data_IF_559912952112
#
_entry.id   IF_559912952112
#
_cell.length_a   1.000
_cell.length_b   1.000
_cell.length_c   1.000
_cell.angle_alpha   90.00
_cell.angle_beta   90.00
_cell.angle_gamma   90.00
#
_symmetry.space_group_name_H-M   'P 1'
#
loop_
_entity.id
_entity.type
_entity.pdbx_description
1 polymer ?
#
# COMPACT_ATOMS: atom_id res chain seq x y z
N UNK A 1 12.23 -30.31 -15.73
CA UNK A 1 11.96 -28.76 -16.29
C UNK A 1 12.82 -27.98 -17.03
N UNK A 2 13.05 -27.35 -18.29
CA UNK A 2 13.76 -26.73 -18.92
C UNK A 2 13.49 -25.46 -18.81
N UNK A 3 13.72 -25.02 -17.72
CA UNK A 3 14.28 -23.72 -18.02
C UNK A 3 14.26 -22.38 -18.89
N UNK A 4 13.06 -22.11 -19.70
CA UNK A 4 13.65 -21.20 -20.89
C UNK A 4 14.35 -20.08 -20.21
N UNK A 5 15.44 -19.27 -21.13
CA UNK A 5 15.92 -17.69 -20.30
C UNK A 5 14.61 -16.84 -21.01
N UNK A 6 14.07 -16.83 -21.73
CA UNK A 6 13.00 -15.69 -21.89
C UNK A 6 11.95 -15.92 -20.99
N UNK A 7 11.44 -17.08 -20.50
CA UNK A 7 10.36 -17.14 -19.04
C UNK A 7 10.75 -16.49 -17.96
N UNK A 8 12.45 -16.99 -17.97
CA UNK A 8 12.89 -16.52 -16.83
C UNK A 8 13.05 -14.68 -17.12
N UNK A 9 13.53 -14.38 -17.78
CA UNK A 9 13.77 -13.15 -17.87
C UNK A 9 12.27 -11.85 -17.74
N UNK A 10 10.82 -12.75 -18.17
CA UNK A 10 9.75 -11.96 -18.33
C UNK A 10 9.34 -12.12 -16.76
N UNK A 11 9.36 -13.55 -16.34
CA UNK A 11 9.01 -13.40 -14.90
C UNK A 11 9.84 -12.39 -14.04
N UNK A 12 11.32 -11.83 -14.41
CA UNK A 12 12.52 -10.83 -13.53
C UNK A 12 11.45 -9.59 -13.70
N UNK A 13 10.69 -9.06 -15.14
CA UNK A 13 10.31 -7.63 -15.32
C UNK A 13 9.00 -8.19 -15.09
N UNK A 14 8.16 -8.86 -15.04
CA UNK A 14 6.71 -9.17 -14.29
C UNK A 14 6.93 -9.18 -12.86
N UNK A 15 7.81 -9.63 -12.30
CA UNK A 15 7.84 -9.16 -10.80
C UNK A 15 9.09 -7.46 -10.49
N UNK A 16 9.54 -7.16 -10.85
CA UNK A 16 9.53 -5.30 -10.85
C UNK A 16 8.66 -4.68 -11.00
N UNK A 17 7.89 -4.50 -12.03
CA UNK A 17 6.46 -4.41 -12.40
C UNK A 17 5.33 -4.38 -10.84
N UNK A 18 5.52 -5.60 -10.44
CA UNK A 18 4.32 -6.11 -9.66
C UNK A 18 5.28 -5.78 -8.51
N UNK A 19 6.63 -5.62 -8.04
CA UNK A 19 7.15 -4.78 -6.58
C UNK A 19 6.86 -3.39 -6.88
N UNK A 20 6.90 -2.49 -8.41
CA UNK A 20 6.56 -0.99 -8.16
C UNK A 20 5.03 -0.76 -8.00
N UNK A 21 4.10 -1.73 -8.20
CA UNK A 21 2.85 -1.48 -7.67
C UNK A 21 2.44 -1.73 -6.08
N UNK A 22 3.67 -2.28 -5.48
CA UNK A 22 3.76 -3.39 -4.18
C UNK A 22 4.24 -2.09 -2.81
N UNK A 23 5.26 -1.25 -3.45
CA UNK A 23 5.59 -0.05 -3.08
C UNK A 23 4.21 0.85 -2.69
N UNK A 24 3.44 0.91 -3.73
CA UNK A 24 2.18 2.22 -3.86
C UNK A 24 1.40 1.00 -2.64
N UNK A 25 1.28 0.49 -2.78
CA UNK A 25 0.44 -0.95 -1.64
C UNK A 25 0.75 -0.30 -0.33
N UNK A 26 2.07 -0.51 -0.11
CA UNK A 26 2.57 -0.02 1.07
C UNK A 26 3.27 1.34 1.52
N UNK A 27 3.05 2.15 0.73
CA UNK A 27 3.88 3.14 0.91
C UNK A 27 2.56 4.18 2.29
N UNK A 28 1.81 3.67 2.29
CA UNK A 28 0.61 4.67 3.76
C UNK A 28 0.84 3.65 4.42
N UNK A 29 1.21 2.25 4.89
CA UNK A 29 1.53 1.71 5.77
C UNK A 29 2.73 1.94 6.38
N UNK A 30 3.29 1.81 5.84
CA UNK A 30 4.66 2.51 5.94
C UNK A 30 4.78 4.12 6.76
N UNK A 31 4.16 4.68 6.46
CA UNK A 31 3.98 6.20 7.01
C UNK A 31 2.88 5.76 8.52
N UNK A 32 1.98 4.95 8.87
CA UNK A 32 1.00 4.93 10.06
C UNK A 32 1.26 3.94 10.64
N UNK A 33 2.28 2.27 10.39
CA UNK A 33 3.04 1.50 11.05
C UNK A 33 4.46 1.89 11.32
N UNK A 34 4.98 2.45 10.36
CA UNK A 34 6.84 2.86 10.65
C UNK A 34 6.97 3.79 10.93
N UNK A 35 6.13 5.18 10.89
CA UNK A 35 6.44 6.45 11.75
C UNK A 35 5.35 6.43 12.59
N UNK A 36 4.34 6.58 12.41
CA UNK A 36 3.57 6.33 13.73
C UNK A 36 3.14 5.32 14.76
N UNK A 37 3.62 4.02 14.47
CA UNK A 37 3.33 2.90 15.63
C UNK A 37 2.02 2.66 16.11
N UNK A 38 0.59 2.92 14.91
CA UNK A 38 -0.44 2.56 14.38
C UNK A 38 -0.44 1.20 13.06
N UNK A 39 -0.64 0.40 14.32
CA UNK A 39 -1.18 -0.89 13.05
C UNK A 39 -2.24 -0.82 12.33
N UNK A 40 -2.37 -0.04 11.65
CA UNK A 40 -3.89 -0.36 10.48
C UNK A 40 -3.62 -0.95 10.04
N UNK A 41 -4.57 -2.42 9.86
CA UNK A 41 -5.16 -3.10 9.38
C UNK A 41 -6.14 -3.23 8.33
N UNK A 42 -6.86 -2.06 8.82
CA UNK A 42 -8.12 -1.77 7.47
C UNK A 42 -7.68 -0.93 6.28
N UNK A 43 -6.04 -0.49 6.00
CA UNK A 43 -5.89 -0.27 4.72
C UNK A 43 -5.77 -0.74 3.61
N UNK A 44 -5.52 -2.06 3.54
CA UNK A 44 -6.15 -2.57 2.34
C UNK A 44 -7.40 -2.35 2.12
N UNK A 45 -8.53 -2.45 2.97
CA UNK A 45 -9.83 -2.13 2.77
C UNK A 45 -10.18 -0.94 2.19
N UNK A 46 -9.45 0.12 2.69
CA UNK A 46 -9.59 1.22 2.19
C UNK A 46 -8.45 1.73 0.79
N UNK A 47 -7.84 0.95 -0.20
CA UNK A 47 -7.71 0.62 -1.20
C UNK A 47 -8.59 0.00 -1.93
N UNK A 48 -9.15 -0.98 -1.32
CA UNK A 48 -10.47 -1.43 -1.94
C UNK A 48 -11.54 -0.21 -2.33
N UNK A 49 -11.82 0.32 -1.39
CA UNK A 49 -12.58 1.53 -1.51
C UNK A 49 -12.11 2.09 -3.09
N UNK A 50 -10.61 2.99 -2.75
CA UNK A 50 -10.26 3.58 -3.67
C UNK A 50 -10.38 3.26 -5.24
N UNK A 51 -10.42 1.57 -5.53
CA UNK A 51 -10.77 1.25 -6.74
C UNK A 51 -12.09 0.74 -6.94
N UNK A 52 -12.53 0.66 -5.78
CA UNK A 52 -14.61 0.93 -6.32
C UNK A 52 -14.67 2.59 -6.35
N UNK A 53 -14.00 3.62 -6.22
CA UNK A 53 -14.22 5.05 -6.90
C UNK A 53 -13.78 5.23 -8.17
N UNK A 54 -12.62 4.81 -7.99
CA UNK A 54 -11.75 4.71 -9.64
C UNK A 54 -12.78 3.45 -10.66
N UNK A 55 -13.45 2.95 -10.22
CA UNK A 55 -14.72 1.96 -11.32
C UNK A 55 -15.40 2.85 -11.30
N UNK A 56 -16.52 3.09 -10.23
CA UNK A 56 -17.88 4.20 -10.51
C UNK A 56 -17.59 4.90 -11.41
N UNK A 57 -16.54 6.17 -11.38
CA UNK A 57 -15.93 6.86 -11.97
C UNK A 57 -15.84 6.97 -13.35
N UNK A 58 -15.28 5.45 -13.60
CA UNK A 58 -14.26 5.07 -15.61
C UNK A 58 -15.90 4.96 -15.80
N UNK A 59 -16.92 4.31 -15.45
CA UNK A 59 -17.91 3.52 -16.39
C UNK A 59 -18.92 4.44 -16.43
N UNK A 60 -19.32 5.62 -15.18
CA UNK A 60 -20.42 6.62 -15.29
C UNK A 60 -19.82 7.65 -16.68
N UNK A 61 -18.41 8.37 -16.52
CA UNK A 61 -18.40 9.14 -16.91
C UNK A 61 -17.03 8.62 -17.97
N UNK A 62 -16.44 7.83 -18.08
CA UNK A 62 -15.38 7.32 -19.06
C UNK A 62 -14.41 8.02 -18.64
N UNK A 63 -13.75 8.40 -17.16
CA UNK A 63 -12.43 9.04 -16.68
C UNK A 63 -11.47 8.08 -16.20
N UNK A 64 -10.06 8.21 -16.94
CA UNK A 64 -9.04 7.59 -15.98
C UNK A 64 -8.92 7.33 -14.99
N UNK A 65 -9.08 5.82 -14.48
CA UNK A 65 -8.70 5.70 -13.53
C UNK A 65 -7.78 6.41 -12.45
N UNK A 66 -6.52 6.57 -12.92
CA UNK A 66 -5.44 7.46 -12.27
C UNK A 66 -5.68 8.87 -12.04
N UNK A 67 -6.73 9.59 -13.03
CA UNK A 67 -6.90 10.71 -12.68
C UNK A 67 -7.97 10.71 -11.55
N UNK A 68 -9.02 9.95 -11.51
CA UNK A 68 -9.74 9.55 -10.28
C UNK A 68 -9.09 9.58 -9.17
N UNK A 69 -8.18 9.02 -9.18
CA UNK A 69 -7.15 8.94 -7.47
C UNK A 69 -6.37 9.80 -7.40
N UNK A 70 -6.08 10.59 -8.07
CA UNK A 70 -5.76 12.05 -7.99
C UNK A 70 -6.34 12.84 -7.58
N UNK A 71 -7.73 12.87 -7.92
CA UNK A 71 -8.93 13.79 -7.77
C UNK A 71 -9.47 13.60 -6.23
N UNK A 72 -9.13 12.07 -5.86
CA UNK A 72 -9.98 11.68 -4.82
C UNK A 72 -8.78 11.89 -3.84
N UNK A 73 -7.63 12.18 -3.65
CA UNK A 73 -6.67 12.26 -2.75
C UNK A 73 -6.83 13.33 -1.26
N UNK A 74 -7.65 14.69 -1.72
CA UNK A 74 -8.08 15.51 -0.84
C UNK A 74 -9.43 14.66 0.23
N UNK A 75 -10.42 14.08 -0.33
CA UNK A 75 -11.30 12.96 0.81
C UNK A 75 -10.94 12.06 1.08
N UNK A 76 -10.17 11.30 0.79
CA UNK A 76 -9.32 10.03 1.40
C UNK A 76 -8.33 10.75 2.43
N UNK A 77 -7.58 11.47 2.56
CA UNK A 77 -6.62 12.78 3.26
C UNK A 77 -7.82 13.33 4.70
N UNK A 78 -9.00 14.05 4.27
CA UNK A 78 -10.47 13.99 5.56
C UNK A 78 -10.55 13.07 6.21
N UNK A 79 -11.27 11.90 5.09
CA UNK A 79 -11.58 10.37 5.70
C UNK A 79 -10.06 9.41 6.22
N UNK A 80 -9.10 9.60 6.48
CA UNK A 80 -7.83 9.12 7.16
C UNK A 80 -7.63 10.27 8.67
N UNK A 81 -7.67 11.37 8.61
CA UNK A 81 -8.22 12.46 8.97
C UNK A 81 -8.93 12.21 10.22
N UNK A 82 -9.74 12.00 9.94
CA UNK A 82 -11.41 11.61 10.55
C UNK A 82 -10.79 10.17 11.60
N UNK A 83 -10.91 9.00 10.90
CA UNK A 83 -10.31 7.76 11.42
C UNK A 83 -9.26 8.25 12.48
N UNK A 84 -8.25 8.96 12.26
CA UNK A 84 -7.04 8.91 13.15
C UNK A 84 -7.82 9.97 14.27
N UNK A 85 -8.79 10.91 14.21
CA UNK A 85 -9.22 12.01 15.55
C UNK A 85 -10.32 10.68 16.18
N UNK A 86 -11.13 9.89 15.84
CA UNK A 86 -12.09 8.55 16.33
C UNK A 86 -11.32 7.89 17.05
N UNK A 87 -9.88 7.29 16.46
CA UNK A 87 -9.20 6.66 16.82
C UNK A 87 -8.16 7.40 18.67
N UNK A 88 -7.77 8.47 17.97
CA UNK A 88 -7.20 9.17 19.24
C UNK A 88 -8.18 9.13 20.42
N UNK A 89 -9.59 9.80 20.21
CA UNK A 89 -10.57 10.06 21.18
C UNK A 89 -10.94 8.99 21.86
N UNK A 90 -10.77 7.56 21.12
CA UNK A 90 -11.53 6.51 21.66
C UNK A 90 -10.55 6.05 22.32
N UNK A 91 -9.30 5.98 22.60
CA UNK A 91 -8.24 4.98 22.49
C UNK A 91 -6.56 5.31 22.94
N UNK A 92 -6.31 6.45 21.67
CA UNK A 92 -4.50 6.73 22.45
C UNK A 92 -4.72 8.06 23.57
N UNK A 93 -5.64 8.50 23.69
CA UNK A 93 -5.75 9.85 24.54
C UNK A 93 -5.61 9.31 25.94
N UNK A 94 -6.42 7.60 26.17
CA UNK A 94 -6.60 7.24 27.31
C UNK A 94 -5.57 6.11 27.39
N UNK A 95 -4.31 6.01 26.84
CA UNK A 95 -3.43 4.96 27.15
C UNK A 95 -3.71 3.45 26.53
N UNK A 96 -4.66 3.13 25.92
CA UNK A 96 -5.22 2.23 25.62
C UNK A 96 -5.42 1.76 24.14
N UNK A 97 -3.89 1.81 23.31
CA UNK A 97 -4.05 1.85 21.91
C UNK A 97 -3.76 0.27 21.41
N UNK A 98 -2.82 -0.22 22.40
CA UNK A 98 -2.51 -1.57 21.48
C UNK A 98 -2.86 -2.63 21.00
N UNK A 99 -4.13 -3.50 22.15
CA UNK A 99 -4.64 -4.37 21.63
C UNK A 99 -6.23 -3.92 21.05
N UNK A 100 -6.99 -3.03 21.53
CA UNK A 100 -8.12 -2.14 21.74
C UNK A 100 -7.87 -1.33 20.36
N UNK A 101 -6.88 -0.49 19.92
CA UNK A 101 -6.66 0.30 19.03
C UNK A 101 -7.14 -1.24 17.17
N UNK A 102 -6.02 -2.08 17.95
CA UNK A 102 -6.18 -3.49 16.56
C UNK A 102 -7.39 -3.71 16.14
N UNK A 103 -8.42 -3.83 17.18
CA UNK A 103 -9.86 -4.50 17.15
C UNK A 103 -10.32 -3.07 16.36
N UNK A 104 -9.98 -2.15 16.62
CA UNK A 104 -10.88 -0.49 15.97
C UNK A 104 -10.60 -0.75 14.62
N UNK A 105 -9.43 -0.95 13.96
CA UNK A 105 -9.04 -1.58 12.66
C UNK A 105 -9.24 -2.29 12.41
N UNK A 106 -9.37 -3.49 12.96
CA UNK A 106 -10.27 -4.72 12.35
C UNK A 106 -11.62 -4.39 12.27
N UNK A 107 -12.43 -4.31 12.90
CA UNK A 107 -13.68 -3.58 12.26
C UNK A 107 -13.81 -2.22 11.51
N UNK A 108 -13.30 -1.98 11.66
CA UNK A 108 -13.32 -0.60 10.46
C UNK A 108 -13.16 -1.40 9.03
N UNK A 109 -11.63 -2.53 8.69
CA UNK A 109 -11.73 -3.44 7.80
C UNK A 109 -13.05 -3.97 7.55
N UNK A 110 -13.53 -4.67 8.45
CA UNK A 110 -15.27 -4.89 7.87
C UNK A 110 -16.48 -4.25 7.62
N UNK A 111 -16.35 -3.20 8.25
CA UNK A 111 -17.66 -2.33 8.09
C UNK A 111 -16.99 -1.82 6.95
N UNK A 112 -16.14 -1.53 6.10
CA UNK A 112 -15.96 -1.12 4.95
C UNK A 112 -16.12 -1.94 3.74
N UNK A 113 -15.57 -3.60 3.94
CA UNK A 113 -16.04 -4.48 3.19
C UNK A 113 -17.18 -5.19 2.84
N UNK A 114 -17.99 -4.92 4.16
CA UNK A 114 -18.90 -5.49 4.13
C UNK A 114 -20.22 -4.21 3.46
N UNK A 115 -19.83 -3.12 3.49
CA UNK A 115 -20.91 -1.87 3.26
C UNK A 115 -20.48 -2.05 1.13
N UNK A 116 -18.97 -2.46 1.19
CA UNK A 116 -18.90 -2.50 -0.24
C UNK A 116 -19.28 -3.63 -0.93
N UNK A 117 -19.69 -4.95 -0.35
CA UNK A 117 -20.61 -6.06 -0.71
C UNK A 117 -22.05 -5.85 -0.84
N UNK A 118 -22.43 -5.00 0.31
CA UNK A 118 -24.02 -4.58 0.38
C UNK A 118 -24.43 -3.68 -0.98
N UNK A 119 -23.23 -2.61 -1.55
CA UNK A 119 -24.14 -2.21 -2.68
C UNK A 119 -23.44 -2.65 -3.86
N UNK A 120 -22.23 -3.31 -4.12
CA UNK A 120 -21.59 -3.47 -5.12
C UNK A 120 -21.64 -5.20 -5.26
N UNK A 121 -22.17 -5.60 -5.08
CA UNK A 121 -21.96 -7.38 -4.66
C UNK A 121 -20.72 -8.07 -4.05
N UNK A 122 -20.47 -9.23 -4.70
CA UNK A 122 -19.45 -9.97 -4.89
C UNK A 122 -18.66 -10.47 -6.00
N UNK A 123 -19.33 -9.44 -6.53
CA UNK A 123 -18.65 -9.74 -8.36
C UNK A 123 -17.66 -8.91 -8.60
N UNK A 124 -16.73 -9.78 -9.59
CA UNK A 124 -15.17 -8.72 -9.97
C UNK A 124 -15.97 -7.56 -10.88
N UNK A 125 -15.36 -6.73 -10.24
CA UNK A 125 -15.35 -5.43 -11.26
C UNK A 125 -13.82 -5.08 -11.76
N UNK A 126 -13.74 -4.37 -13.22
CA UNK A 126 -12.93 -3.75 -13.91
C UNK A 126 -12.99 -2.85 -14.79
N UNK A 127 -12.15 -1.90 -15.21
CA UNK A 127 -11.79 -0.79 -15.85
C UNK A 127 -11.55 -0.83 -16.65
N UNK A 128 -12.01 0.29 -17.48
CA UNK A 128 -11.55 0.46 -19.27
C UNK A 128 -10.80 1.62 -19.08
N UNK A 129 -8.96 1.31 -19.66
CA UNK A 129 -8.05 2.28 -20.12
C UNK A 129 -7.68 1.99 -21.85
N UNK A 130 -7.17 3.37 -22.00
CA UNK A 130 -6.35 2.97 -23.83
C UNK A 130 -5.09 1.73 -23.36
N UNK A 131 -4.34 2.37 -21.90
CA UNK A 131 -3.29 1.37 -21.81
C UNK A 131 -3.41 -0.17 -21.31
N UNK A 132 -4.63 -0.59 -20.90
CA UNK A 132 -5.60 -1.78 -20.83
C UNK A 132 -5.22 -3.07 -22.24
N UNK A 133 -4.42 -3.60 -22.35
CA UNK A 133 -4.47 -4.34 -23.57
C UNK A 133 -3.09 -4.68 -24.16
N UNK A 134 -2.75 -3.27 -24.65
CA UNK A 134 -1.58 -3.40 -25.35
C UNK A 134 -0.16 -4.09 -24.50
N UNK A 135 1.04 -4.12 -25.31
CA UNK A 135 2.24 -4.79 -24.71
C UNK A 135 3.29 -4.11 -25.33
N UNK A 136 4.10 -3.71 -24.57
CA UNK A 136 5.41 -3.44 -25.75
C UNK A 136 6.56 -4.50 -25.85
N UNK A 137 6.85 -5.02 -26.57
CA UNK A 137 7.97 -6.37 -27.11
C UNK A 137 9.40 -5.33 -27.51
N UNK A 138 10.27 -5.88 -26.64
CA UNK A 138 11.91 -5.33 -26.84
C UNK A 138 12.07 -6.95 -26.35
N UNK A 139 12.34 -7.35 -27.71
CA UNK A 139 13.10 -8.92 -28.40
C UNK A 139 12.75 -10.20 -27.26
N UNK A 140 13.79 -10.29 -26.11
CA UNK A 140 12.82 -11.28 -25.38
C UNK A 140 11.93 -10.76 -24.44
N UNK A 141 11.60 -9.16 -24.16
CA UNK A 141 11.03 -8.71 -23.22
C UNK A 141 9.86 -8.63 -23.54
N UNK A 142 7.98 -9.34 -22.94
CA UNK A 142 7.47 -8.74 -23.19
C UNK A 142 6.66 -7.88 -21.83
N UNK A 143 6.31 -6.54 -21.87
CA UNK A 143 5.96 -5.55 -20.66
C UNK A 143 4.75 -5.26 -21.36
N UNK A 144 3.63 -5.94 -20.49
CA UNK A 144 1.79 -5.32 -20.42
C UNK A 144 2.00 -3.67 -20.40
N UNK A 145 1.81 -2.94 -20.91
CA UNK A 145 1.43 -1.93 -20.17
C UNK A 145 0.40 -1.06 -19.37
N UNK A 146 -0.51 -2.28 -18.92
CA UNK A 146 -1.60 -2.71 -17.93
C UNK A 146 -0.55 -2.54 -16.52
N UNK A 147 0.59 -3.34 -16.85
CA UNK A 147 1.72 -3.62 -15.52
C UNK A 147 2.61 -2.59 -15.13
N UNK A 148 2.87 -1.97 -16.25
CA UNK A 148 4.01 -0.68 -16.53
C UNK A 148 3.52 0.52 -16.36
N UNK A 149 2.27 1.07 -16.76
CA UNK A 149 1.48 2.62 -16.14
C UNK A 149 1.86 2.83 -14.75
N UNK A 150 0.96 1.67 -13.96
CA UNK A 150 0.71 1.68 -12.40
C UNK A 150 2.50 1.79 -11.80
N UNK A 151 3.02 0.92 -11.93
CA UNK A 151 4.47 0.48 -11.92
C UNK A 151 5.21 2.42 -12.14
N UNK A 152 5.15 2.71 -13.14
CA UNK A 152 5.65 4.23 -13.06
C UNK A 152 4.96 5.17 -12.16
N UNK A 153 3.65 5.12 -12.24
CA UNK A 153 3.25 6.20 -11.29
C UNK A 153 3.22 5.58 -9.36
N UNK A 154 3.20 4.20 -9.68
CA UNK A 154 3.39 3.82 -7.93
C UNK A 154 4.98 4.19 -7.84
N UNK A 155 6.42 4.43 -8.57
CA UNK A 155 7.35 4.98 -8.19
C UNK A 155 7.26 6.54 -8.50
N UNK A 156 6.52 6.74 -8.63
CA UNK A 156 6.49 8.36 -8.81
C UNK A 156 5.76 9.22 -7.44
N UNK A 157 4.40 8.56 -7.02
CA UNK A 157 3.83 8.84 -6.02
C UNK A 157 5.00 8.76 -4.79
N UNK A 158 5.29 7.60 -4.61
CA UNK A 158 6.76 6.51 -3.21
C UNK A 158 7.61 7.59 -3.45
N UNK A 159 8.38 8.52 -4.55
CA UNK A 159 9.32 8.86 -4.67
C UNK A 159 9.07 10.15 -4.21
N UNK A 160 7.78 10.96 -4.65
CA UNK A 160 7.46 12.47 -4.19
C UNK A 160 7.18 12.36 -2.73
N UNK A 161 6.55 11.38 -2.16
CA UNK A 161 6.45 10.74 -0.68
C UNK A 161 7.51 10.75 0.23
N UNK A 162 8.58 9.99 -0.47
CA UNK A 162 9.83 9.96 0.39
C UNK A 162 10.68 11.13 0.19
N UNK A 163 10.80 12.11 -0.49
CA UNK A 163 10.95 13.83 -0.86
C UNK A 163 10.35 14.82 0.10
N UNK A 164 8.65 14.12 -0.11
CA UNK A 164 8.24 14.78 1.22
C UNK A 164 8.50 14.82 2.67
N UNK A 165 8.53 13.39 3.29
CA UNK A 165 9.02 12.88 4.02
C UNK A 165 10.69 13.29 4.55
N UNK A 166 11.61 13.92 3.72
CA UNK A 166 12.34 13.96 3.92
C UNK A 166 13.28 15.33 3.83
N UNK A 167 12.10 16.26 3.13
CA UNK A 167 12.53 17.42 2.56
C UNK A 167 11.80 18.59 3.51
N UNK A 168 10.99 18.05 3.69
CA UNK A 168 9.79 19.23 4.02
C UNK A 168 9.81 18.76 5.53
N UNK A 169 9.29 20.47 6.22
CA UNK A 169 9.58 20.31 7.49
C UNK A 169 8.30 19.48 8.14
N UNK A 170 7.20 19.41 7.76
CA UNK A 170 6.13 18.29 8.37
C UNK A 170 6.36 16.97 7.94
N UNK A 171 7.30 16.74 7.08
CA UNK A 171 7.82 15.48 6.72
C UNK A 171 8.92 14.98 8.20
N UNK A 172 9.28 16.01 8.61
CA UNK A 172 10.63 15.52 9.62
C UNK A 172 9.80 15.75 11.18
N UNK A 173 8.97 16.40 11.00
CA UNK A 173 8.39 16.41 12.40
C UNK A 173 7.44 15.13 12.34
N UNK A 174 6.79 14.20 10.98
CA UNK A 174 6.34 13.29 11.36
C UNK A 174 7.60 12.14 11.78
N UNK A 175 9.06 12.03 10.96
CA UNK A 175 9.37 11.64 11.45
C UNK A 175 9.99 11.66 13.14
N UNK A 176 10.01 12.73 13.95
CA UNK A 176 10.31 13.49 14.98
C UNK A 176 9.30 12.52 15.64
N UNK A 177 7.99 12.47 15.33
CA UNK A 177 7.24 11.98 16.26
C UNK A 177 7.47 10.63 16.46
N UNK A 178 7.93 9.79 16.03
CA UNK A 178 8.24 8.28 16.41
C UNK A 178 9.66 7.83 17.18
N UNK A 179 10.33 9.01 17.51
CA UNK A 179 11.77 9.35 18.00
C UNK A 179 11.09 9.69 19.27
N UNK A 180 10.51 10.96 19.60
CA UNK A 180 10.34 11.47 20.43
C UNK A 180 8.85 12.49 20.96
N UNK A 181 7.96 12.33 21.29
CA UNK A 181 7.04 13.02 21.41
C UNK A 181 6.84 14.11 22.16
N UNK A 182 7.72 13.59 23.13
CA UNK A 182 7.82 14.78 24.76
C UNK A 182 8.72 15.95 23.85
N UNK A 183 9.91 15.65 23.42
CA UNK A 183 10.64 16.36 22.85
C UNK A 183 10.24 17.52 21.33
N UNK A 184 8.95 16.67 21.11
CA UNK A 184 8.25 17.55 20.22
C UNK A 184 7.70 18.38 20.99
N UNK A 185 7.04 18.38 22.05
CA UNK A 185 5.78 18.69 22.30
C UNK A 185 6.94 20.16 22.81
N UNK A 186 7.85 20.54 23.69
CA UNK A 186 9.32 21.22 24.30
C UNK A 186 9.38 22.04 23.16
N UNK A 187 9.00 21.62 21.62
CA UNK A 187 9.84 22.14 20.72
C UNK A 187 8.39 23.40 19.95
N UNK A 188 7.13 23.12 21.13
CA UNK A 188 6.11 24.02 20.72
C UNK A 188 5.22 23.50 19.64
N UNK A 189 5.44 22.02 19.12
CA UNK A 189 4.78 21.05 18.27
C UNK A 189 4.01 20.53 18.80
N UNK A 190 2.59 20.27 18.32
CA UNK A 190 1.39 19.67 18.67
C UNK A 190 1.61 17.79 17.64
N UNK A 191 2.04 16.91 18.73
CA UNK A 191 1.77 15.78 18.56
C UNK A 191 0.64 15.10 17.93
N UNK A 192 -0.16 15.42 18.16
CA UNK A 192 -1.46 14.74 17.99
C UNK A 192 -1.71 15.29 15.99
N UNK A 193 -1.22 16.61 16.10
CA UNK A 193 -1.98 17.37 14.88
C UNK A 193 -0.78 16.90 13.84
N UNK A 194 0.14 16.71 14.46
CA UNK A 194 1.26 15.74 13.33
C UNK A 194 0.87 14.41 12.65
N UNK A 195 0.38 13.79 13.93
CA UNK A 195 -0.12 12.21 13.94
C UNK A 195 -1.61 12.48 13.06
N UNK A 196 -2.18 13.58 13.15
CA UNK A 196 -3.75 13.52 12.41
C UNK A 196 -2.98 13.12 11.24
N UNK A 197 -2.11 14.69 10.47
CA UNK A 197 -1.78 15.04 9.19
C UNK A 197 -1.13 13.48 8.61
N UNK A 198 -0.29 13.05 9.49
CA UNK A 198 0.62 11.73 8.73
C UNK A 198 -0.19 10.71 8.22
N UNK A 199 -1.41 10.23 9.41
CA UNK A 199 -2.45 9.33 8.85
C UNK A 199 -3.56 10.02 7.97
N UNK A 200 -3.81 11.30 7.55
CA UNK A 200 -4.28 11.53 6.93
C UNK A 200 -3.58 11.28 5.38
N UNK A 201 -2.57 11.79 5.18
CA UNK A 201 -1.77 11.07 4.23
C UNK A 201 -1.38 9.72 3.74
N UNK A 202 -1.38 8.73 5.18
CA UNK A 202 -1.17 7.54 4.66
C UNK A 202 -2.86 7.05 4.48
N UNK A 203 -3.68 7.39 4.56
CA UNK A 203 -5.25 6.89 3.55
C UNK A 203 -5.31 7.62 2.57
N UNK A 204 -4.82 8.82 2.09
CA UNK A 204 -4.89 9.58 0.54
C UNK A 204 -4.08 8.28 -0.17
N UNK A 205 -2.65 8.08 0.08
CA UNK A 205 -1.75 7.43 -0.68
C UNK A 205 -2.31 5.78 -1.01
N UNK A 206 -3.94 5.51 -0.27
CA UNK A 206 -4.99 4.59 -0.61
C UNK A 206 -5.65 4.50 -1.94
N UNK A 207 -6.10 5.53 -2.11
CA UNK A 207 -6.51 6.32 -3.38
C UNK A 207 -6.07 5.72 -4.60
N UNK A 208 -4.82 6.44 -4.74
CA UNK A 208 -3.67 5.78 -5.78
C UNK A 208 -3.42 4.40 -5.93
N UNK A 209 -3.30 3.88 -4.50
CA UNK A 209 -2.63 2.12 -4.99
C UNK A 209 -4.05 1.51 -5.51
N UNK A 210 -5.85 1.88 -4.99
CA UNK A 210 -6.81 0.85 -5.33
C UNK A 210 -6.94 1.35 -6.89
N UNK A 211 -6.60 2.53 -7.57
CA UNK A 211 -6.70 2.65 -9.12
C UNK A 211 -6.03 1.96 -9.61
N UNK A 212 -4.40 2.04 -9.65
CA UNK A 212 -3.24 1.24 -9.61
C UNK A 212 -3.97 -0.52 -9.31
N UNK A 213 -4.76 -0.72 -8.41
CA UNK A 213 -4.70 -2.13 -8.31
C UNK A 213 -5.79 -2.72 -9.54
N UNK A 214 -6.60 -1.64 -9.65
CA UNK A 214 -8.03 -1.67 -10.86
C UNK A 214 -8.00 -1.91 -12.23
N UNK A 215 -6.75 -1.00 -12.48
CA UNK A 215 -5.97 -1.58 -13.74
C UNK A 215 -5.14 -2.32 -14.16
N UNK A 216 -4.58 -3.29 -12.86
CA UNK A 216 -3.45 -4.42 -12.89
C UNK A 216 -4.44 -5.75 -13.07
N UNK A 217 -5.50 -5.96 -11.97
CA UNK A 217 -6.49 -6.67 -11.70
C UNK A 217 -7.93 -6.41 -11.42
N UNK A 218 -9.00 -7.24 -12.24
CA UNK A 218 -9.99 -7.40 -11.60
C UNK A 218 -10.31 -7.30 -10.09
N UNK A 219 -11.21 -6.79 -9.53
CA UNK A 219 -11.23 -6.13 -7.66
C UNK A 219 -12.29 -7.04 -7.40
N UNK A 220 -12.66 -7.59 -6.46
CA UNK A 220 -14.00 -7.54 -5.60
C UNK A 220 -13.39 -7.28 -3.67
N UNK A 221 -15.22 -6.80 -3.43
CA UNK A 221 -14.23 -6.30 -1.58
C UNK A 221 -13.84 -7.07 -1.08
N UNK A 222 -13.61 -8.49 -1.09
CA UNK A 222 -12.87 -9.23 0.22
C UNK A 222 -11.26 -9.23 -0.32
N UNK A 223 -11.06 -8.56 -1.86
CA UNK A 223 -9.24 -8.87 -2.03
C UNK A 223 -8.36 -7.98 -1.13
N UNK A 224 -9.17 -7.17 -0.56
CA UNK A 224 -8.10 -6.48 0.34
C UNK A 224 -7.38 -7.31 1.62
N UNK A 225 -8.36 -8.18 1.74
CA UNK A 225 -7.38 -8.87 2.73
C UNK A 225 -6.29 -9.89 2.41
N UNK A 226 -6.30 -10.28 1.24
CA UNK A 226 -5.33 -10.71 0.50
C UNK A 226 -4.07 -9.92 0.81
N UNK A 227 -3.77 -8.61 1.16
CA UNK A 227 -2.74 -7.54 0.92
C UNK A 227 -2.55 -7.53 2.04
N UNK A 228 -3.13 -7.36 3.45
CA UNK A 228 -2.68 -7.23 4.33
C UNK A 228 -0.96 -7.91 5.01
N UNK A 229 -1.07 -9.36 4.87
CA UNK A 229 -0.33 -10.33 4.43
C UNK A 229 1.11 -9.86 3.70
N UNK A 230 1.24 -9.47 2.58
CA UNK A 230 2.12 -8.81 2.03
C UNK A 230 2.38 -7.25 1.94
N UNK A 231 1.45 -6.39 2.71
CA UNK A 231 2.04 -5.21 2.91
C UNK A 231 2.67 -5.12 4.73
N UNK A 232 2.46 -6.26 5.68
CA UNK A 232 3.14 -6.33 7.04
C UNK A 232 4.53 -6.68 6.65
N UNK A 233 4.89 -7.65 5.56
CA UNK A 233 6.05 -8.66 5.14
C UNK A 233 6.68 -7.41 4.30
N UNK A 234 6.19 -6.89 3.83
CA UNK A 234 7.43 -5.55 2.89
C UNK A 234 7.58 -4.76 3.84
N UNK A 235 6.60 -3.91 4.49
CA UNK A 235 6.96 -3.33 5.74
C UNK A 235 7.77 -3.62 6.55
N UNK A 236 7.66 -5.05 6.91
CA UNK A 236 8.63 -5.40 8.20
C UNK A 236 10.15 -6.03 7.05
N UNK A 237 10.16 -6.90 6.60
CA UNK A 237 11.41 -7.01 5.40
C UNK A 237 12.07 -5.32 5.08
N UNK A 238 11.41 -4.27 5.15
CA UNK A 238 12.37 -2.87 4.27
C UNK A 238 12.86 -2.23 5.61
N UNK A 239 12.39 -2.54 6.82
CA UNK A 239 12.74 -2.07 8.10
C UNK A 239 11.65 -0.69 8.54
N UNK A 240 11.11 -0.62 9.51
CA UNK A 240 9.68 -0.33 9.91
C UNK A 240 10.59 1.28 9.87
N UNK A 241 9.87 2.61 9.38
CA UNK A 241 9.93 4.06 9.45
C UNK A 241 11.22 4.11 7.87
N UNK A 242 11.22 2.65 7.43
CA UNK A 242 12.48 3.47 6.68
C UNK A 242 12.17 3.17 4.71
N UNK A 243 11.38 4.25 4.28
CA UNK A 243 11.30 4.22 2.78
C UNK A 243 11.59 3.82 1.98
N UNK A 244 12.92 3.98 1.76
CA UNK A 244 13.99 3.14 0.93
C UNK A 244 13.71 1.96 0.96
N UNK A 245 13.73 1.22 2.56
CA UNK A 245 13.91 -0.17 2.62
C UNK A 245 12.37 -0.83 2.11
N UNK A 246 11.51 0.25 2.46
CA UNK A 246 10.07 -0.39 1.34
C UNK A 246 9.98 -0.41 0.77
N UNK A 247 10.57 -0.01 -0.42
CA UNK A 247 10.75 0.05 -1.74
C UNK A 247 11.76 -1.58 -2.18
N UNK A 248 12.86 -1.23 -1.70
CA UNK A 248 13.65 -2.21 -2.11
C UNK A 248 12.86 -3.75 -1.50
N UNK A 249 12.29 -3.89 -0.51
CA UNK A 249 11.51 -4.98 0.44
C UNK A 249 10.52 -5.06 -0.67
N UNK A 250 9.60 -4.02 -1.05
CA UNK A 250 8.44 -4.33 -2.02
C UNK A 250 9.21 -4.90 -3.82
N UNK A 251 9.67 -4.60 -4.57
CA UNK A 251 10.50 -4.84 -5.35
C UNK A 251 11.26 -6.64 -5.56
N UNK A 252 11.77 -6.86 -3.88
CA UNK A 252 12.47 -8.29 -3.65
C UNK A 252 11.37 -9.01 -3.78
N UNK A 253 9.91 -9.00 -2.80
CA UNK A 253 8.79 -9.67 -3.08
C UNK A 253 7.98 -9.92 -4.19
N UNK A 254 7.90 -8.60 -5.00
CA UNK A 254 7.36 -8.71 -6.36
C UNK A 254 8.42 -9.51 -6.97
N UNK A 255 9.54 -9.68 -7.19
CA UNK A 255 10.01 -10.26 -7.86
C UNK A 255 9.97 -12.03 -7.70
N UNK A 256 10.25 -12.35 -6.16
CA UNK A 256 10.52 -13.74 -5.67
C UNK A 256 8.56 -14.24 -5.97
N UNK A 257 7.52 -13.03 -5.50
CA UNK A 257 6.17 -13.91 -5.92
C UNK A 257 6.11 -14.29 -7.50
N UNK A 258 6.27 -13.44 -7.88
CA UNK A 258 6.28 -13.91 -9.43
C UNK A 258 7.21 -14.53 -10.31
N UNK A 259 8.38 -15.03 -9.64
CA UNK A 259 9.32 -16.00 -10.18
C UNK A 259 8.53 -17.24 -9.44
N UNK A 260 7.92 -17.38 -8.29
CA UNK A 260 7.26 -18.51 -7.76
C UNK A 260 5.94 -18.68 -8.20
N UNK A 261 5.32 -18.06 -8.83
CA UNK A 261 3.63 -18.32 -9.54
C UNK A 261 4.10 -18.47 -11.12
N UNK A 262 5.36 -18.07 -11.75
CA UNK A 262 5.41 -18.47 -12.45
C UNK A 262 6.41 -20.21 -12.67
N UNK A 263 6.98 -20.36 -11.65
CA UNK A 263 7.53 -22.33 -11.55
C UNK A 263 6.75 -22.67 -10.76
N UNK A 264 5.73 -22.22 -10.46
CA UNK A 264 4.90 -23.31 -9.16
C UNK A 264 3.99 -22.85 -8.67
N UNK A 265 3.33 -21.99 -9.22
CA UNK A 265 1.89 -21.39 -9.36
C UNK A 265 1.44 -20.88 -8.11
N UNK A 266 0.55 -19.89 -9.29
CA UNK A 266 0.30 -18.22 -8.16
C UNK A 266 -0.40 -18.82 -6.69
N UNK A 267 -1.09 -20.22 -6.31
CA UNK A 267 -1.33 -20.38 -4.79
C UNK A 267 -0.24 -20.58 -4.22
N UNK A 268 1.20 -20.48 -4.44
CA UNK A 268 2.09 -20.29 -3.43
C UNK A 268 2.35 -19.11 -3.04
N UNK A 269 1.83 -17.53 -3.96
CA UNK A 269 2.37 -16.01 -3.45
C UNK A 269 2.17 -15.98 -2.14
N UNK A 270 1.22 -16.41 -1.61
CA UNK A 270 0.71 -15.60 -0.14
C UNK A 270 1.90 -16.63 0.34
N UNK A 271 2.46 -17.94 0.40
CA UNK A 271 3.23 -18.57 1.34
C UNK A 271 4.71 -17.72 0.99
N UNK A 272 4.92 -17.03 0.16
CA UNK A 272 6.29 -16.78 -0.13
C UNK A 272 6.03 -15.19 0.51
N UNK A 273 4.80 -14.52 0.50
CA UNK A 273 4.71 -13.08 1.40
C UNK A 273 5.11 -13.57 3.31
N UNK A 274 4.29 -14.57 3.63
CA UNK A 274 4.51 -14.80 5.04
C UNK A 274 5.73 -15.73 5.14
N UNK A 275 6.21 -16.33 4.49
CA UNK A 275 8.08 -17.04 4.65
C UNK A 275 8.89 -15.69 4.81
N UNK A 276 8.72 -15.04 4.03
CA UNK A 276 10.09 -13.74 4.08
C UNK A 276 9.68 -13.01 5.88
N UNK A 277 8.43 -12.81 5.59
CA UNK A 277 8.02 -11.90 6.86
C UNK A 277 8.74 -12.93 8.35
N UNK A 278 8.40 -14.53 8.35
CA UNK A 278 8.54 -15.31 9.62
C UNK A 278 9.89 -15.53 9.34
N UNK A 279 10.47 -15.26 7.94
CA UNK A 279 12.78 -15.16 8.01
C UNK A 279 12.85 -14.11 8.33
N UNK A 280 12.69 -12.71 7.99
CA UNK A 280 12.77 -11.43 8.77
C UNK A 280 12.73 -10.95 9.95
N UNK A 281 11.10 -11.57 10.87
CA UNK A 281 11.65 -11.70 12.02
C UNK A 281 12.09 -12.36 12.76
N UNK A 282 12.79 -14.00 11.90
CA UNK A 282 14.02 -14.71 13.01
C UNK A 282 15.02 -14.05 13.16
N UNK A 283 15.73 -13.98 11.67
CA UNK A 283 16.87 -13.17 11.29
C UNK A 283 17.74 -12.00 11.35
N UNK A 284 16.58 -10.71 11.09
CA UNK A 284 16.54 -9.82 11.23
C UNK A 284 15.85 -9.01 11.28
N UNK A 285 15.15 -8.71 13.05
CA UNK A 285 14.17 -8.25 13.01
C UNK A 285 14.02 -6.53 13.06
N UNK A 286 15.24 -5.95 12.53
CA UNK A 286 15.31 -4.49 12.33
C UNK A 286 14.88 -4.42 10.89
N UNK A 287 14.40 -5.22 9.86
CA UNK A 287 14.56 -5.15 8.55
C UNK A 287 16.20 -5.24 7.94
N UNK A 288 16.18 -4.90 6.28
CA UNK A 288 17.16 -4.80 5.35
C UNK A 288 17.52 -3.25 6.03
N UNK A 289 17.10 -2.00 6.00
CA UNK A 289 17.55 -0.93 6.62
C UNK A 289 16.57 0.05 7.64
N UNK A 290 16.15 -0.95 8.60
CA UNK A 290 15.59 -0.28 9.27
C UNK A 290 16.71 0.03 10.84
N UNK A 291 16.81 0.61 11.74
CA UNK A 291 17.53 1.76 12.74
C UNK A 291 17.11 0.75 14.11
#
# INVERSE_FOLDING_TARGET
>A
MVISVDLLINAIVAGLLLGGFYAAVTAGVSISFGMLDIVNIAHPAFIILGSYIAYIVNISFGIDPIIVSVVALPAFYALGALVYQVYYLSFEKRGQESLRGLAFFFGLLFITEVSLILVFGVDYRYVEAAYIGPSIHLGLIDMPLRMLVPCLVALAMFGLLELFVTRTFLGRAIMAVSQDQLALQLMAADPIKIKRIAFGISIATASIAGALLIIIQPVEPSVGREYIGRVFAICVLGGLGSMPGTLIAALILGVVESLTSTFYGPSWAPAVSFGFLLLTLAFRPAGLLGR
#
